data_IF_346207245962
#
_entry.id   IF_346207245962
#
_cell.length_a   1.000
_cell.length_b   1.000
_cell.length_c   1.000
_cell.angle_alpha   90.00
_cell.angle_beta   90.00
_cell.angle_gamma   90.00
#
_symmetry.space_group_name_H-M   'P 1'
#
loop_
_entity.id
_entity.type
_entity.pdbx_description
1 polymer ?
#
# COMPACT_ATOMS: atom_id res chain seq x y z
N UNK A 1 4.24 0.93 -8.58
CA UNK A 1 3.91 0.50 -7.16
C UNK A 1 3.54 -1.00 -7.36
N UNK A 2 2.99 -1.20 -6.26
CA UNK A 2 3.05 -2.60 -5.67
C UNK A 2 1.73 -2.25 -4.49
N UNK A 3 0.58 -3.16 -4.72
CA UNK A 3 -0.51 -2.93 -3.99
C UNK A 3 -0.73 -4.16 -2.90
N UNK A 4 -1.07 -4.53 -2.25
CA UNK A 4 -1.15 -5.23 -1.09
C UNK A 4 -2.43 -4.90 0.31
N UNK A 5 -2.93 -6.21 0.78
CA UNK A 5 -3.88 -5.75 1.98
C UNK A 5 -3.07 -6.71 3.07
N UNK A 6 -3.19 -6.11 4.34
CA UNK A 6 -2.97 -6.28 5.58
C UNK A 6 -3.91 -6.77 6.59
N UNK A 7 -4.12 -8.18 6.79
CA UNK A 7 -5.56 -8.19 7.99
C UNK A 7 -5.23 -8.13 9.16
N UNK A 8 -6.14 -8.24 10.14
CA UNK A 8 -6.46 -7.82 11.26
C UNK A 8 -6.51 -9.57 11.65
N UNK A 9 -6.79 -9.52 13.21
CA UNK A 9 -7.11 -11.06 13.98
C UNK A 9 -9.02 -10.57 14.55
N UNK A 10 -9.55 -11.73 14.21
CA UNK A 10 -10.90 -11.44 14.84
C UNK A 10 -11.67 -10.55 14.33
N UNK A 11 -11.60 -9.60 13.36
CA UNK A 11 -12.43 -8.86 12.88
C UNK A 11 -12.07 -8.57 11.61
N UNK A 12 -13.32 -7.66 10.56
CA UNK A 12 -12.71 -7.76 9.27
C UNK A 12 -12.09 -6.47 9.04
N UNK A 13 -11.41 -5.80 10.20
CA UNK A 13 -11.00 -4.64 9.86
C UNK A 13 -9.10 -4.38 8.89
N UNK A 14 -8.98 -4.10 8.08
CA UNK A 14 -7.60 -4.75 7.39
C UNK A 14 -7.30 -2.94 7.69
N UNK A 15 -6.08 -2.98 6.58
CA UNK A 15 -5.56 -1.99 5.51
C UNK A 15 -4.97 -2.49 3.89
N UNK A 16 -5.04 -1.32 3.39
CA UNK A 16 -4.67 -1.97 2.04
C UNK A 16 -3.19 -0.12 2.22
N UNK A 17 -2.09 -1.44 1.46
CA UNK A 17 -0.64 -0.57 1.42
C UNK A 17 -0.34 -0.63 -0.01
N UNK A 18 0.36 0.70 -0.35
CA UNK A 18 0.55 1.30 -1.99
C UNK A 18 1.69 1.31 -1.44
N UNK A 19 2.95 0.52 -2.08
CA UNK A 19 4.47 0.90 -2.00
C UNK A 19 4.75 1.14 -3.34
N UNK A 20 6.00 2.17 -3.52
CA UNK A 20 6.41 2.49 -4.81
C UNK A 20 7.91 1.64 -4.95
N UNK A 21 8.04 0.94 -5.66
CA UNK A 21 8.88 -0.23 -5.76
C UNK A 21 10.61 0.65 -5.69
N UNK A 22 11.00 1.07 -6.62
CA UNK A 22 12.29 2.03 -6.79
C UNK A 22 12.39 2.91 -5.23
N UNK A 23 11.48 3.73 -4.56
CA UNK A 23 11.83 4.69 -3.67
C UNK A 23 11.18 4.19 -1.72
N UNK A 24 10.44 2.51 -2.31
CA UNK A 24 10.12 2.17 -1.14
C UNK A 24 8.39 3.27 -0.67
N UNK A 25 8.37 4.35 -1.19
CA UNK A 25 7.23 5.15 -0.70
C UNK A 25 5.89 4.80 -0.62
N UNK A 26 5.76 5.10 0.80
CA UNK A 26 3.93 4.00 1.43
C UNK A 26 3.27 4.63 1.16
N UNK A 27 1.74 4.69 0.85
CA UNK A 27 0.87 4.80 1.52
C UNK A 27 -0.10 3.61 2.26
N UNK A 28 -1.07 4.19 3.03
CA UNK A 28 -1.69 3.18 4.21
C UNK A 28 -2.65 3.50 3.98
N UNK A 29 -3.89 2.94 3.89
CA UNK A 29 -5.20 2.82 3.72
C UNK A 29 -6.06 1.98 5.10
N UNK A 30 -6.66 2.69 5.59
CA UNK A 30 -7.96 1.87 6.71
C UNK A 30 -8.87 1.43 5.61
N UNK A 31 -8.94 -0.11 5.91
CA UNK A 31 -10.79 -0.69 5.63
C UNK A 31 -11.35 -1.19 6.47
N UNK A 32 -12.93 -1.15 6.33
CA UNK A 32 -13.29 -1.70 7.24
C UNK A 32 -13.91 -3.29 7.00
N UNK A 33 -13.44 -3.95 5.35
CA UNK A 33 -13.40 -4.65 5.64
C UNK A 33 -12.45 -5.45 4.10
N UNK A 34 -12.37 -6.47 3.76
CA UNK A 34 -11.83 -6.34 2.80
C UNK A 34 -12.49 -7.35 1.04
N UNK A 35 -12.84 -5.94 1.21
CA UNK A 35 -14.01 -6.14 -0.16
C UNK A 35 -13.41 -5.44 -1.53
N UNK A 36 -13.49 -5.57 -2.21
CA UNK A 36 -13.45 -4.95 -3.83
C UNK A 36 -13.98 -3.47 -3.73
N UNK A 37 -15.10 -3.37 -2.85
CA UNK A 37 -15.81 -2.00 -3.31
C UNK A 37 -14.82 -1.56 -1.63
N UNK A 38 -14.93 -1.83 -0.67
CA UNK A 38 -13.91 -1.01 0.11
C UNK A 38 -12.59 -0.27 -0.35
N UNK A 39 -11.95 -1.69 -0.84
CA UNK A 39 -10.39 -1.19 -1.39
C UNK A 39 -10.52 -0.23 -2.95
N UNK A 40 -11.67 0.02 -3.60
CA UNK A 40 -11.90 1.08 -4.38
C UNK A 40 -12.18 2.36 -3.92
N UNK A 41 -13.09 2.31 -3.25
CA UNK A 41 -13.28 3.84 -2.13
C UNK A 41 -12.00 4.38 -1.43
N UNK A 42 -11.08 3.63 -0.88
CA UNK A 42 -10.20 4.00 -0.45
C UNK A 42 -8.84 4.09 -1.07
N UNK A 43 -8.78 3.37 -2.28
CA UNK A 43 -7.87 3.43 -3.11
C UNK A 43 -7.84 4.54 -4.24
N UNK A 44 -9.73 5.23 -4.15
CA UNK A 44 -9.67 6.33 -5.09
C UNK A 44 -9.33 7.32 -4.34
N UNK A 45 -9.52 7.67 -2.72
CA UNK A 45 -9.08 8.61 -1.90
C UNK A 45 -7.59 9.06 -1.80
N UNK A 46 -6.84 8.07 -2.06
CA UNK A 46 -5.66 8.00 -2.09
C UNK A 46 -5.24 9.03 -3.05
N UNK A 47 -5.57 8.11 -4.40
CA UNK A 47 -4.87 8.55 -5.58
C UNK A 47 -5.75 9.89 -5.96
N UNK A 48 -6.85 10.17 -5.31
CA UNK A 48 -7.29 11.89 -5.72
C UNK A 48 -6.31 12.75 -5.16
N UNK A 49 -6.02 12.27 -3.66
CA UNK A 49 -5.69 13.43 -2.94
C UNK A 49 -3.75 13.20 -3.44
N UNK A 50 -3.33 12.47 -4.01
CA UNK A 50 -2.11 12.60 -3.88
C UNK A 50 -1.41 13.10 -5.49
N UNK A 51 -0.55 13.76 -5.30
CA UNK A 51 0.15 14.51 -6.65
C UNK A 51 1.03 13.42 -7.09
N UNK A 52 1.24 12.47 -6.69
CA UNK A 52 2.43 11.58 -7.17
C UNK A 52 1.79 10.56 -8.32
N UNK A 53 2.44 10.31 -9.37
CA UNK A 53 1.76 9.36 -10.72
C UNK A 53 2.15 7.73 -10.18
N UNK A 54 0.25 7.31 -10.68
CA UNK A 54 0.65 6.17 -10.33
C UNK A 54 0.14 5.10 -11.86
N UNK A 55 1.08 5.11 -12.44
CA UNK A 55 1.33 4.45 -13.79
C UNK A 55 0.66 3.06 -13.91
N UNK A 56 1.77 2.28 -13.29
CA UNK A 56 1.85 1.00 -12.90
C UNK A 56 1.26 0.84 -11.47
N UNK A 57 0.62 -0.43 -11.15
CA UNK A 57 0.28 -1.26 -10.23
C UNK A 57 -0.02 -2.55 -10.18
N UNK A 58 0.73 -3.02 -9.15
CA UNK A 58 0.76 -4.91 -9.40
C UNK A 58 0.25 -5.14 -8.15
N UNK A 59 -0.47 -6.10 -8.39
CA UNK A 59 -1.44 -6.98 -7.43
C UNK A 59 -1.27 -8.51 -6.95
N UNK A 60 -1.48 -9.18 -6.28
CA UNK A 60 -1.80 -10.60 -6.68
C UNK A 60 -3.46 -10.90 -6.97
N UNK A 61 -3.45 -12.07 -6.98
CA UNK A 61 -4.93 -12.85 -7.45
C UNK A 61 -5.92 -12.58 -6.23
N UNK A 62 -6.03 -11.78 -5.18
CA UNK A 62 -6.83 -11.56 -3.99
C UNK A 62 -7.73 -10.94 -4.53
N UNK A 63 -9.19 -11.76 -4.43
CA UNK A 63 -10.50 -10.79 -4.56
C UNK A 63 -10.80 -9.59 -4.40
N UNK A 64 -10.32 -9.00 -3.17
CA UNK A 64 -10.21 -7.61 -3.27
C UNK A 64 -9.41 -6.88 -4.66
N UNK A 65 -8.89 -7.40 -5.70
CA UNK A 65 -8.49 -6.89 -6.58
C UNK A 65 -9.45 -7.13 -7.67
N UNK A 66 -10.19 -7.36 -7.12
CA UNK A 66 -10.95 -7.94 -8.73
C UNK A 66 -11.75 -6.52 -9.53
N UNK A 67 -12.04 -5.67 -8.47
CA UNK A 67 -12.71 -4.43 -9.13
C UNK A 67 -11.81 -3.28 -9.81
N UNK A 68 -10.45 -3.58 -10.09
CA UNK A 68 -9.32 -3.20 -10.48
C UNK A 68 -9.49 -2.22 -11.76
N UNK A 69 -10.61 -2.95 -12.30
CA UNK A 69 -11.05 -2.03 -14.11
C UNK A 69 -11.63 -1.22 -13.45
N UNK A 70 -12.81 -0.61 -12.48
CA UNK A 70 -12.93 1.05 -12.04
C UNK A 70 -11.62 2.02 -11.84
N UNK A 71 -10.50 1.12 -11.31
CA UNK A 71 -9.75 2.15 -10.68
C UNK A 71 -8.82 2.65 -12.21
N UNK A 72 -8.19 1.41 -12.76
CA UNK A 72 -7.83 1.93 -13.83
C UNK A 72 -8.63 2.78 -15.24
N UNK A 73 -9.93 3.03 -14.88
CA UNK A 73 -10.95 4.05 -16.16
C UNK A 73 -10.62 5.38 -15.37
N UNK A 74 -11.19 5.12 -13.80
CA UNK A 74 -10.88 6.78 -13.14
C UNK A 74 -9.84 7.07 -12.99
N UNK A 75 -8.41 6.38 -12.87
CA UNK A 75 -7.07 7.07 -12.49
C UNK A 75 -6.67 6.91 -13.86
N UNK A 76 -6.16 6.35 -14.52
CA UNK A 76 -5.75 5.88 -15.51
C UNK A 76 -4.47 5.62 -14.86
N UNK A 77 -4.74 4.23 -14.87
CA UNK A 77 -2.89 3.50 -14.29
C UNK A 77 -3.84 1.88 -14.94
N UNK A 78 -2.88 1.50 -14.82
CA UNK A 78 -2.51 0.19 -15.61
C UNK A 78 -2.39 -1.26 -14.27
N UNK A 79 -2.87 -2.14 -14.22
CA UNK A 79 -2.93 -3.10 -13.12
C UNK A 79 -2.14 -4.38 -13.89
N UNK A 80 -1.56 -4.63 -13.52
CA UNK A 80 -0.91 -6.24 -13.51
C UNK A 80 -1.04 -7.09 -11.81
N UNK A 81 -1.48 -8.05 -12.78
CA UNK A 81 -1.14 -9.31 -11.75
C UNK A 81 -0.05 -10.38 -11.12
N UNK A 82 0.88 -10.62 -9.91
CA UNK A 82 2.16 -11.35 -10.12
C UNK A 82 1.20 -12.39 -10.32
N UNK A 83 2.74 -13.33 -11.15
CA UNK A 83 2.24 -14.58 -11.38
C UNK A 83 2.54 -15.51 -10.04
N UNK A 84 1.76 -16.45 -10.01
CA UNK A 84 1.41 -17.72 -8.59
C UNK A 84 2.79 -18.15 -8.56
N UNK A 85 3.23 -18.21 -7.45
CA UNK A 85 4.41 -18.26 -6.92
C UNK A 85 5.97 -17.90 -7.21
N UNK A 86 5.71 -16.50 -7.43
CA UNK A 86 6.69 -15.82 -8.14
C UNK A 86 6.48 -14.45 -6.55
N UNK A 87 6.94 -15.15 -5.69
CA UNK A 87 7.03 -13.95 -4.72
C UNK A 87 8.43 -12.54 -4.60
N UNK A 88 9.36 -13.23 -5.51
CA UNK A 88 10.00 -12.10 -5.61
C UNK A 88 9.83 -11.30 -6.69
N UNK A 89 8.45 -10.68 -7.17
CA UNK A 89 7.65 -10.03 -8.07
C UNK A 89 6.93 -8.79 -7.16
N UNK A 90 7.29 -9.46 -5.87
CA UNK A 90 6.38 -8.22 -4.56
C UNK A 90 7.28 -8.10 -3.81
N UNK A 91 8.64 -8.29 -3.43
CA UNK A 91 9.56 -8.62 -2.22
C UNK A 91 9.39 -6.74 -1.68
N UNK A 92 8.97 -5.75 -2.63
CA UNK A 92 8.80 -4.63 -1.80
C UNK A 92 7.66 -3.93 -0.82
N UNK A 93 6.87 -5.12 -1.42
CA UNK A 93 5.67 -5.13 -0.55
C UNK A 93 5.73 -6.42 0.70
N UNK A 94 6.66 -7.13 0.70
CA UNK A 94 6.80 -7.84 1.98
C UNK A 94 7.59 -7.17 2.83
N UNK A 95 8.51 -6.54 2.34
CA UNK A 95 9.51 -5.69 3.40
C UNK A 95 8.66 -4.48 4.05
N UNK A 96 8.25 -3.80 3.72
CA UNK A 96 7.23 -2.41 3.76
C UNK A 96 6.02 -3.37 4.90
N UNK A 97 5.83 -4.28 4.60
CA UNK A 97 4.83 -5.35 5.57
C UNK A 97 5.32 -5.46 7.00
N UNK A 98 6.58 -5.85 6.81
CA UNK A 98 7.44 -6.20 7.83
C UNK A 98 7.41 -5.16 8.81
N UNK A 99 7.79 -4.15 7.82
CA UNK A 99 7.91 -2.35 8.75
C UNK A 99 6.47 -2.33 9.67
N UNK A 100 5.94 -2.25 8.77
CA UNK A 100 4.31 -1.66 9.36
C UNK A 100 3.64 -2.48 10.46
N UNK A 101 4.39 -3.81 10.68
CA UNK A 101 3.91 -5.16 11.94
C UNK A 101 4.97 -4.53 12.91
N UNK A 102 5.85 -3.00 13.22
CA UNK A 102 6.36 -2.70 14.55
C UNK A 102 5.50 -1.76 15.26
N UNK A 103 4.62 -1.34 14.20
CA UNK A 103 3.17 -0.70 14.46
C UNK A 103 2.27 -1.61 14.19
N UNK A 104 1.83 -1.65 14.34
CA UNK A 104 0.32 -2.93 14.00
C UNK A 104 0.88 -4.15 13.91
N UNK A 105 1.02 -4.65 15.23
CA UNK A 105 1.75 -6.37 14.93
C UNK A 105 0.81 -7.53 14.67
N UNK A 106 0.83 -8.59 14.57
CA UNK A 106 0.04 -10.29 13.70
C UNK A 106 -0.44 -10.08 15.04
N UNK A 107 -1.85 -10.49 14.82
CA UNK A 107 -2.59 -11.88 15.95
C UNK A 107 -3.01 -10.17 16.99
N UNK A 108 -3.58 -9.38 16.20
CA UNK A 108 -4.35 -8.31 16.89
C UNK A 108 -5.27 -7.51 15.94
N UNK A 109 -5.83 -7.13 16.49
CA UNK A 109 -7.44 -6.76 15.79
C UNK A 109 -7.41 -5.23 15.30
N UNK A 110 -7.26 -5.30 14.44
CA UNK A 110 -7.04 -3.84 13.52
C UNK A 110 -8.84 -2.69 13.87
N UNK A 111 -8.95 -2.97 14.59
CA UNK A 111 -10.69 -2.34 14.39
C UNK A 111 -10.19 -0.71 15.36
N UNK A 112 -9.29 -0.77 15.79
CA UNK A 112 -8.52 0.67 16.64
C UNK A 112 -7.91 1.23 15.43
N UNK A 113 -7.95 0.80 14.26
CA UNK A 113 -7.03 1.49 13.15
C UNK A 113 -7.84 2.90 12.54
N UNK A 114 -7.63 3.24 12.23
CA UNK A 114 -8.32 4.85 12.56
C UNK A 114 -7.07 5.38 10.71
N UNK A 115 -7.79 6.15 9.61
CA UNK A 115 -6.58 6.86 8.66
C UNK A 115 -5.92 7.78 8.87
N UNK A 116 -6.33 8.53 10.31
CA UNK A 116 -4.94 8.81 10.60
C UNK A 116 -4.24 8.19 11.12
N UNK A 117 -4.17 7.16 12.11
CA UNK A 117 -3.08 6.31 12.31
C UNK A 117 -2.47 5.63 11.17
N UNK A 118 -3.26 5.73 10.46
CA UNK A 118 -2.67 4.98 8.42
C UNK A 118 -1.71 5.76 8.22
N UNK A 119 -2.18 7.27 8.21
CA UNK A 119 -1.05 8.31 7.79
C UNK A 119 0.35 8.77 8.63
N UNK A 120 0.03 8.31 9.84
CA UNK A 120 0.98 8.64 10.44
C UNK A 120 1.93 7.68 10.71
N UNK A 121 1.59 6.51 10.89
CA UNK A 121 2.90 5.36 10.67
C UNK A 121 3.54 5.43 8.81
N UNK A 122 2.59 5.64 7.85
CA UNK A 122 2.93 5.98 6.31
C UNK A 122 4.41 7.18 6.52
N UNK A 123 4.15 8.10 7.13
CA UNK A 123 5.07 9.03 7.74
C UNK A 123 6.38 9.00 8.30
N UNK A 124 6.20 8.08 9.13
CA UNK A 124 6.88 7.13 10.00
C UNK A 124 8.25 6.55 8.87
N UNK A 125 7.46 5.87 8.17
CA UNK A 125 8.31 5.34 7.02
C UNK A 125 9.01 6.10 5.85
N UNK A 126 8.01 6.82 5.68
CA UNK A 126 8.48 7.90 4.21
C UNK A 126 9.06 8.83 4.61
N UNK A 127 9.44 9.02 6.21
CA UNK A 127 10.53 10.27 6.25
C UNK A 127 11.84 9.25 7.38
N UNK A 128 12.38 7.99 7.35
CA UNK A 128 12.93 7.24 7.95
C UNK A 128 14.17 6.91 6.65
N UNK A 129 15.47 7.51 6.92
CA UNK A 129 16.75 7.28 6.11
C UNK A 129 16.66 5.58 5.60
N UNK A 130 16.80 5.19 4.42
CA UNK A 130 17.43 3.87 4.27
C UNK A 130 18.60 3.77 3.32
N UNK A 131 19.13 3.18 3.75
CA UNK A 131 20.59 2.75 3.32
C UNK A 131 20.65 2.50 1.51
N UNK A 132 19.50 1.44 1.02
CA UNK A 132 19.26 1.19 -0.17
C UNK A 132 19.19 3.02 -1.02
N UNK A 133 18.79 3.97 -0.51
CA UNK A 133 18.38 5.71 -1.07
C UNK A 133 19.87 6.49 -0.42
N UNK A 134 21.16 5.57 -0.06
CA UNK A 134 22.00 6.42 0.17
C UNK A 134 21.84 7.45 1.87
N UNK A 135 20.85 6.99 2.54
CA UNK A 135 20.44 7.22 3.44
C UNK A 135 19.47 8.48 3.61
N UNK A 136 18.89 8.86 1.85
CA UNK A 136 17.71 9.59 2.13
C UNK A 136 16.54 8.86 2.50
N UNK A 137 15.58 10.03 2.25
CA UNK A 137 14.52 9.29 3.11
C UNK A 137 13.58 8.26 1.62
N UNK A 138 12.60 7.92 1.68
CA UNK A 138 11.63 7.60 0.85
C UNK A 138 11.01 9.00 -0.11
N UNK A 139 10.53 9.92 0.92
CA UNK A 139 9.51 11.08 0.63
C UNK A 139 10.88 12.11 -0.32
N UNK A 140 12.19 11.90 0.36
CA UNK A 140 13.41 12.66 -0.28
C UNK A 140 13.31 12.16 -1.76
N UNK A 141 13.71 11.02 -2.16
CA UNK A 141 13.73 9.78 -2.86
C UNK A 141 12.56 10.45 -4.29
N UNK A 142 11.85 10.28 -3.61
CA UNK A 142 10.55 9.74 -4.88
C UNK A 142 10.32 11.64 -5.37
N UNK A 143 10.56 12.57 -4.73
CA UNK A 143 9.97 13.94 -5.32
C UNK A 143 11.23 14.55 -6.07
N UNK A 144 12.70 13.83 -5.74
CA UNK A 144 14.06 14.36 -6.91
C UNK A 144 13.82 13.24 -8.00
N UNK A 145 12.80 12.73 -8.27
CA UNK A 145 12.90 11.70 -9.25
C UNK A 145 11.46 11.55 -9.79
N UNK A 146 10.41 12.53 -9.56
CA UNK A 146 9.46 12.60 -10.29
C UNK A 146 9.84 13.11 -11.66
#
# INVERSE_FOLDING_TARGET
WEIDTVVGRGTKHCIVTLVDRMTGYTFIGQMDDRTSESLNVRMSKIMTRSDLPFKTITADNGTEFHGYAQLEKHHNCLFYFANPYHSWERGTNENTNGLIRQYLPKRTSMSHVTQKLCNEIAHKLNTRPRKRLGYRTPTEYIHAHL
#
